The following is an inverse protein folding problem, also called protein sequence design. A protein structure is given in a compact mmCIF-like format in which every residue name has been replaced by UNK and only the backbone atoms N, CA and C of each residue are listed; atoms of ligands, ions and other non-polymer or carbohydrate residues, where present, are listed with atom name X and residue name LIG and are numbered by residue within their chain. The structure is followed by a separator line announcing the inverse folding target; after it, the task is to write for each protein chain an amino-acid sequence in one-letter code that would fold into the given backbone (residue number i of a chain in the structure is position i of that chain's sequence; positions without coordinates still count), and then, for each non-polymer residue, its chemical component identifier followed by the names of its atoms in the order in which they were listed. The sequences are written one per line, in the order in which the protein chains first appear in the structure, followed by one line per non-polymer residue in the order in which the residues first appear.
data_IF_982919432864
#
_entry.id   IF_982919432864
#
_cell.length_a   1.000
_cell.length_b   1.000
_cell.length_c   1.000
_cell.angle_alpha   90.00
_cell.angle_beta   90.00
_cell.angle_gamma   90.00
#
_symmetry.space_group_name_H-M   'P 1'
#
loop_
_entity.id
_entity.type
_entity.pdbx_description
1 polymer ?
#
# COMPACT_ATOMS: atom_id res chain seq x y z
N UNK A 1 23.12 9.92 -3.94
CA UNK A 1 21.97 8.78 -3.24
C UNK A 1 20.59 8.51 -3.70
N UNK A 2 20.66 7.61 -4.09
CA UNK A 2 19.27 6.80 -4.65
C UNK A 2 18.32 7.32 -3.55
N UNK A 3 17.22 7.59 -3.43
CA UNK A 3 16.14 7.48 -2.35
C UNK A 3 15.89 6.03 -2.59
N UNK A 4 14.83 5.57 -1.43
CA UNK A 4 13.94 4.12 -1.15
C UNK A 4 12.90 4.88 -0.39
N UNK A 5 11.86 4.93 -0.82
CA UNK A 5 10.41 4.73 -0.44
C UNK A 5 9.68 3.83 0.16
N UNK A 6 9.24 3.40 1.33
CA UNK A 6 8.99 2.44 1.88
C UNK A 6 8.00 3.02 3.33
N UNK A 7 7.05 2.03 3.72
CA UNK A 7 6.26 2.43 4.55
C UNK A 7 5.22 0.87 4.88
N UNK A 8 5.08 0.76 6.15
CA UNK A 8 4.73 -0.70 6.78
C UNK A 8 2.97 -0.89 5.99
N UNK A 9 2.87 0.31 6.12
CA UNK A 9 1.42 0.46 5.76
C UNK A 9 1.05 -0.48 3.68
N UNK A 10 2.06 -0.45 3.07
CA UNK A 10 2.21 -1.06 2.17
C UNK A 10 1.90 -2.78 1.86
N UNK A 11 2.11 -3.43 3.43
CA UNK A 11 1.52 -4.95 3.52
C UNK A 11 0.26 -4.57 3.69
N UNK A 12 -0.56 -5.04 2.47
CA UNK A 12 -1.90 -5.01 2.85
C UNK A 12 -2.39 -6.03 3.78
N UNK A 13 -3.20 -5.88 4.43
CA UNK A 13 -4.08 -6.89 5.62
C UNK A 13 -4.80 -7.89 4.48
N UNK A 14 -4.41 -9.30 3.98
CA UNK A 14 -5.20 -10.27 3.33
C UNK A 14 -5.25 -11.03 4.61
N UNK A 15 -6.13 -12.26 3.96
CA UNK A 15 -6.21 -14.00 4.61
C UNK A 15 -4.90 -14.54 4.36
N UNK A 16 -4.92 -15.26 5.16
CA UNK A 16 -3.26 -16.17 5.16
C UNK A 16 -3.86 -17.10 3.64
N UNK A 17 -3.00 -17.41 3.33
CA UNK A 17 -2.71 -18.24 1.95
C UNK A 17 -3.60 -17.72 0.85
N UNK A 18 -3.43 -16.11 0.57
CA UNK A 18 -4.10 -15.01 -0.35
C UNK A 18 -2.88 -15.30 -1.44
N UNK A 19 -3.53 -15.63 -2.91
CA UNK A 19 -2.65 -15.30 -3.85
C UNK A 19 -1.32 -14.44 -3.95
N UNK A 20 -1.76 -12.87 -3.97
CA UNK A 20 -0.98 -11.95 -3.93
C UNK A 20 -0.60 -11.42 -2.32
N UNK A 21 1.27 -12.34 -2.58
CA UNK A 21 2.05 -11.51 -1.51
C UNK A 21 2.00 -10.84 -0.43
N UNK A 22 1.33 -10.36 0.46
CA UNK A 22 0.65 -9.02 0.70
C UNK A 22 1.98 -8.79 1.85
N UNK A 23 2.98 -9.32 2.30
CA UNK A 23 3.93 -9.37 2.67
C UNK A 23 5.53 -8.87 2.29
N UNK A 24 5.23 -9.08 0.98
CA UNK A 24 6.54 -8.92 0.17
C UNK A 24 7.45 -7.69 0.46
N UNK A 25 6.47 -6.32 0.46
CA UNK A 25 7.49 -5.28 1.10
C UNK A 25 8.01 -5.21 2.84
N UNK A 26 7.71 -5.51 3.46
CA UNK A 26 8.19 -5.44 4.69
C UNK A 26 9.09 -6.64 4.51
N UNK A 27 9.25 -8.18 3.82
CA UNK A 27 10.01 -9.20 3.83
C UNK A 27 11.33 -8.47 3.38
N UNK A 28 10.84 -8.05 1.83
CA UNK A 28 12.31 -7.28 1.20
C UNK A 28 13.21 -6.35 2.20
N UNK A 29 12.31 -5.56 2.84
CA UNK A 29 13.45 -4.92 4.33
C UNK A 29 13.63 -5.34 4.79
N UNK A 30 13.62 -6.39 5.64
CA UNK A 30 14.00 -7.04 6.54
C UNK A 30 15.58 -7.71 5.75
N UNK A 31 15.45 -8.26 4.76
CA UNK A 31 16.74 -8.87 3.92
C UNK A 31 17.63 -8.06 3.48
N UNK A 32 17.17 -6.39 3.34
CA UNK A 32 18.22 -5.49 2.08
C UNK A 32 18.64 -5.06 4.01
N UNK A 33 17.68 -4.83 5.06
CA UNK A 33 18.69 -4.62 5.89
C UNK A 33 19.87 -5.31 6.77
N UNK A 34 19.17 -6.65 6.97
CA UNK A 34 20.06 -7.97 7.18
C UNK A 34 21.51 -7.99 6.28
N UNK A 35 21.62 -7.70 5.10
CA UNK A 35 22.59 -7.88 4.04
C UNK A 35 23.38 -6.68 3.77
N UNK A 36 22.59 -5.26 4.55
CA UNK A 36 23.55 -3.73 4.80
C UNK A 36 23.60 -3.08 3.49
N UNK A 37 22.31 -2.97 2.72
CA UNK A 37 22.50 -2.75 1.24
C UNK A 37 21.51 -1.14 1.15
N UNK A 38 21.09 -0.55 2.54
CA UNK A 38 20.15 0.16 2.74
C UNK A 38 21.50 1.19 3.23
N UNK A 39 22.38 1.00 3.91
CA UNK A 39 23.20 2.09 3.96
C UNK A 39 24.01 2.81 2.54
N UNK A 40 23.89 2.41 1.67
CA UNK A 40 24.01 3.81 0.45
C UNK A 40 22.73 3.90 -0.27
N UNK A 41 21.50 4.17 0.54
CA UNK A 41 20.24 4.81 0.06
C UNK A 41 19.70 5.55 1.14
N UNK A 42 18.84 7.02 0.26
CA UNK A 42 18.09 7.79 1.23
C UNK A 42 17.14 7.01 1.55
N UNK A 43 16.58 7.01 2.69
CA UNK A 43 15.59 5.97 2.86
C UNK A 43 14.22 7.24 3.48
N UNK A 44 12.83 6.85 2.99
CA UNK A 44 11.41 7.84 2.97
C UNK A 44 10.57 7.04 3.57
N UNK A 45 9.62 7.42 4.32
CA UNK A 45 8.55 7.05 5.19
C UNK A 45 7.71 8.35 4.45
N UNK A 46 6.83 8.15 3.31
CA UNK A 46 5.50 8.98 2.44
C UNK A 46 4.50 9.04 3.85
N UNK A 47 3.48 9.72 4.49
CA UNK A 47 2.60 10.37 4.26
C UNK A 47 1.47 10.17 3.62
N UNK A 48 0.60 9.46 4.21
CA UNK A 48 -0.56 9.07 3.19
C UNK A 48 -1.01 10.51 2.16
N UNK A 49 -1.53 10.17 0.94
CA UNK A 49 -1.82 11.03 0.00
C UNK A 49 -3.29 11.85 0.35
N UNK A 50 -3.30 13.44 0.19
CA UNK A 50 -4.47 13.86 0.56
C UNK A 50 -5.54 13.93 -0.55
N UNK A 51 -6.65 14.13 -0.06
CA UNK A 51 -7.90 13.68 -0.31
C UNK A 51 -7.65 14.24 -1.93
N UNK A 52 -7.34 15.78 -1.78
CA UNK A 52 -7.45 16.46 -3.32
C UNK A 52 -6.52 16.04 -4.05
N UNK A 53 -5.45 15.41 -3.43
CA UNK A 53 -4.35 14.59 -4.54
C UNK A 53 -5.55 13.16 -5.49
N UNK A 54 -5.95 12.75 -4.45
CA UNK A 54 -6.78 11.42 -4.74
C UNK A 54 -7.63 12.01 -5.75
N UNK A 55 -8.46 13.28 -5.32
CA UNK A 55 -9.74 13.41 -6.28
C UNK A 55 -9.14 14.05 -7.70
N UNK A 56 -8.25 14.37 -7.75
CA UNK A 56 -7.53 14.75 -9.30
C UNK A 56 -7.32 13.69 -10.26
N UNK A 57 -7.57 12.00 -9.85
CA UNK A 57 -8.13 11.09 -10.68
C UNK A 57 -9.01 10.15 -10.10
N UNK A 58 -9.62 10.96 -9.11
CA UNK A 58 -10.90 9.52 -8.73
C UNK A 58 -12.05 10.63 -8.22
N UNK A 59 -13.25 9.89 -8.54
CA UNK A 59 -14.60 10.04 -7.75
C UNK A 59 -14.43 10.60 -6.58
N UNK A 60 -15.30 11.61 -5.67
CA UNK A 60 -15.16 11.91 -4.55
C UNK A 60 -15.80 10.45 -3.83
N UNK A 61 -16.78 10.35 -4.44
CA UNK A 61 -17.52 9.14 -3.68
C UNK A 61 -16.89 7.77 -3.68
N UNK A 62 -16.04 7.22 -4.74
CA UNK A 62 -14.83 6.06 -4.39
C UNK A 62 -14.33 6.40 -3.33
N UNK A 63 -13.40 7.64 -3.54
CA UNK A 63 -12.17 7.84 -2.62
C UNK A 63 -13.21 7.43 -0.87
N UNK A 64 -14.45 8.45 -0.48
CA UNK A 64 -15.23 8.36 0.68
C UNK A 64 -15.36 6.87 0.79
N UNK A 65 -16.16 5.93 0.04
CA UNK A 65 -16.64 4.68 -0.02
C UNK A 65 -15.38 3.79 0.43
N UNK A 66 -14.23 3.61 -0.50
CA UNK A 66 -13.17 3.03 0.27
C UNK A 66 -12.50 3.72 1.52
N UNK A 67 -12.50 5.11 1.94
CA UNK A 67 -11.69 5.42 3.21
C UNK A 67 -12.99 4.77 3.86
N UNK A 68 -14.43 4.57 4.32
CA UNK A 68 -15.11 4.24 5.26
C UNK A 68 -15.13 2.23 5.00
N UNK A 69 -14.92 1.88 4.10
CA UNK A 69 -14.70 0.21 4.07
C UNK A 69 -16.37 0.14 3.66
N UNK A 70 -16.97 0.77 2.82
CA UNK A 70 -18.53 0.90 2.47
C UNK A 70 -18.41 0.83 0.68
N UNK A 71 -17.21 0.08 0.29
CA UNK A 71 -17.95 -0.33 -0.91
C UNK A 71 -18.66 -1.61 -1.51
N UNK A 72 -19.42 -1.17 -2.76
CA UNK A 72 -20.70 -2.61 -2.95
C UNK A 72 -19.89 -3.68 -3.24
N UNK A 73 -21.08 -4.43 -3.12
CA UNK A 73 -20.45 -6.24 -3.30
C UNK A 73 -20.08 -6.30 -4.82
N UNK A 74 -20.32 -5.08 -5.66
CA UNK A 74 -19.88 -5.69 -6.84
C UNK A 74 -18.29 -4.64 -7.12
N UNK A 75 -18.22 -3.77 -6.75
CA UNK A 75 -17.60 -2.87 -6.90
C UNK A 75 -15.94 -3.37 -5.97
N UNK A 76 -16.43 -4.55 -4.56
CA UNK A 76 -15.66 -5.35 -4.20
C UNK A 76 -15.14 -6.78 -5.20
N UNK A 77 -16.29 -7.13 -6.01
CA UNK A 77 -15.47 -8.40 -6.42
C UNK A 77 -14.57 -7.76 -8.17
N UNK A 78 -14.85 -6.39 -8.88
CA UNK A 78 -14.49 -6.20 -9.86
C UNK A 78 -12.95 -5.70 -9.35
N UNK A 79 -12.87 -5.50 -7.59
CA UNK A 79 -11.21 -4.99 -7.26
C UNK A 79 -10.92 -6.15 -6.57
N UNK A 80 -11.66 -7.44 -6.64
CA UNK A 80 -11.02 -8.53 -6.97
C UNK A 80 -9.80 -9.12 -4.97
N UNK A 81 -10.42 -7.81 -4.36
CA UNK A 81 -9.56 -7.84 -3.02
C UNK A 81 -10.58 -7.27 -2.30
N UNK A 82 -10.75 -8.30 -0.97
CA UNK A 82 -11.29 -7.50 0.66
C UNK A 82 -11.00 -6.36 1.27
N UNK A 83 -11.90 -5.83 1.18
CA UNK A 83 -11.80 -4.23 1.91
C UNK A 83 -12.66 -4.17 2.95
#
# INVERSE_FOLDING_TARGET
MLGLVTHPAYDIPLPDGHRFPATKFSRLMEILTRDGVLDGFAQHYPEPAARGDLAAVHCPDYIGAVAAGALSADALRVLGLKW
#
